data_IF_302745306117
#
_entry.id   IF_302745306117
#
_cell.length_a   1.000
_cell.length_b   1.000
_cell.length_c   1.000
_cell.angle_alpha   90.00
_cell.angle_beta   90.00
_cell.angle_gamma   90.00
#
_symmetry.space_group_name_H-M   'P 1'
#
loop_
_entity.id
_entity.type
_entity.pdbx_description
1 polymer ?
#
# COMPACT_ATOMS: atom_id res chain seq x y z
N UNK A 1 -8.53 20.16 22.63
CA UNK A 1 -7.37 20.06 21.72
C UNK A 1 -7.87 18.45 20.80
N UNK A 2 -8.32 18.64 19.61
CA UNK A 2 -8.58 17.59 19.37
C UNK A 2 -7.77 16.69 18.72
N UNK A 3 -6.89 15.30 19.48
CA UNK A 3 -6.35 14.81 19.29
C UNK A 3 -7.03 14.14 17.43
N UNK A 4 -6.19 14.60 16.66
CA UNK A 4 -6.68 13.89 15.29
C UNK A 4 -5.91 12.70 14.91
N UNK A 5 -6.88 11.88 15.19
CA UNK A 5 -6.81 10.51 15.35
C UNK A 5 -6.81 10.27 13.94
N UNK A 6 -5.94 9.92 13.11
CA UNK A 6 -5.51 9.65 10.99
C UNK A 6 -5.10 8.15 11.79
N UNK A 7 -6.29 7.43 11.12
CA UNK A 7 -5.77 5.76 11.24
C UNK A 7 -4.98 6.12 10.36
N UNK A 8 -4.03 4.85 10.98
CA UNK A 8 -2.50 4.56 9.95
C UNK A 8 -3.00 2.96 9.10
N UNK A 9 -3.23 2.69 8.04
CA UNK A 9 -3.35 1.67 7.53
C UNK A 9 -1.95 1.37 6.82
N UNK A 10 -1.83 0.13 6.71
CA UNK A 10 -0.83 -0.29 6.27
C UNK A 10 -0.78 -1.58 5.23
N UNK A 11 0.00 -1.15 4.05
CA UNK A 11 -0.36 -2.36 3.04
C UNK A 11 1.03 -2.91 2.53
N UNK A 12 1.20 -3.98 2.11
CA UNK A 12 2.33 -4.87 1.93
C UNK A 12 1.75 -5.30 0.61
N UNK A 13 2.71 -4.89 -0.22
CA UNK A 13 2.42 -5.19 -1.76
C UNK A 13 3.77 -5.93 -2.53
N UNK A 14 2.78 -7.38 -3.00
CA UNK A 14 4.08 -8.33 -3.54
C UNK A 14 3.82 -8.55 -5.27
N UNK A 15 4.08 -7.71 -6.02
CA UNK A 15 4.22 -7.31 -7.28
C UNK A 15 4.99 -8.37 -8.25
N UNK A 16 4.34 -8.51 -9.35
CA UNK A 16 5.53 -9.66 -10.55
C UNK A 16 6.79 -8.45 -11.34
N UNK A 17 5.91 -7.58 -11.67
CA UNK A 17 7.04 -6.46 -12.08
C UNK A 17 6.55 -4.79 -11.62
N UNK A 18 7.15 -4.36 -11.60
CA UNK A 18 6.99 -2.51 -11.49
C UNK A 18 5.76 -2.25 -12.10
N UNK A 19 5.16 -2.55 -13.37
CA UNK A 19 3.99 -2.08 -13.76
C UNK A 19 2.95 -2.34 -12.72
N UNK A 20 2.85 -3.29 -12.62
CA UNK A 20 1.88 -4.15 -11.81
C UNK A 20 1.96 -3.70 -10.11
N UNK A 21 3.44 -3.18 -9.53
CA UNK A 21 3.19 -2.55 -8.16
C UNK A 21 2.40 -1.14 -8.72
N UNK A 22 2.26 -0.58 -9.56
CA UNK A 22 1.99 0.64 -9.96
C UNK A 22 0.92 1.08 -9.76
N UNK A 23 -0.15 -0.24 -10.38
CA UNK A 23 -1.31 -0.25 -10.27
C UNK A 23 -2.26 -0.47 -9.48
N UNK A 24 -1.11 -1.82 -8.46
CA UNK A 24 -1.97 -1.66 -7.21
C UNK A 24 -1.93 -0.81 -6.19
N UNK A 25 -0.68 -0.15 -6.40
CA UNK A 25 -0.59 1.05 -5.76
C UNK A 25 -1.34 2.22 -5.81
N UNK A 26 -1.83 2.27 -7.09
CA UNK A 26 -2.65 3.11 -7.73
C UNK A 26 -4.48 3.11 -7.41
N UNK A 27 -4.74 1.65 -7.41
CA UNK A 27 -5.82 1.11 -7.07
C UNK A 27 -6.12 1.40 -5.10
N UNK A 28 -4.56 1.47 -4.27
CA UNK A 28 -5.28 1.29 -3.31
C UNK A 28 -5.31 2.90 -2.79
N UNK A 29 -4.44 3.93 -3.54
CA UNK A 29 -4.71 5.27 -3.12
C UNK A 29 -6.17 5.89 -3.62
N UNK A 30 -6.85 5.66 -4.81
CA UNK A 30 -7.68 5.88 -4.97
C UNK A 30 -9.36 5.57 -4.13
N UNK A 31 -9.13 4.49 -3.57
CA UNK A 31 -9.80 3.49 -2.67
C UNK A 31 -9.61 4.21 -0.93
N UNK A 32 -8.57 4.69 -0.69
CA UNK A 32 -8.25 5.11 0.79
C UNK A 32 -9.14 6.51 0.71
N UNK A 33 -9.99 6.74 1.70
CA UNK A 33 -10.22 8.39 2.19
C UNK A 33 -9.42 9.62 3.20
N UNK A 34 -9.62 9.87 2.36
CA UNK A 34 -8.33 11.73 2.86
C UNK A 34 -7.76 11.46 4.60
N UNK A 35 -8.67 10.88 5.39
CA UNK A 35 -8.85 10.66 6.57
C UNK A 35 -7.29 9.70 6.97
N UNK A 36 -7.05 8.80 6.36
CA UNK A 36 -5.99 7.77 6.71
C UNK A 36 -4.03 7.86 6.33
N UNK A 37 -3.48 7.66 7.03
CA UNK A 37 -1.94 7.87 6.81
C UNK A 37 -1.69 6.04 6.30
N UNK A 38 -1.74 6.39 4.61
CA UNK A 38 -1.24 5.00 4.24
C UNK A 38 0.51 4.81 4.43
N UNK A 39 0.92 3.68 4.71
CA UNK A 39 2.26 3.51 4.55
C UNK A 39 2.39 1.99 3.89
N UNK A 40 3.10 1.96 2.86
CA UNK A 40 3.53 0.48 1.78
C UNK A 40 4.84 0.51 1.61
N UNK A 41 4.61 -0.95 1.60
CA UNK A 41 5.81 -1.65 1.33
C UNK A 41 5.68 -2.52 0.05
N UNK A 42 6.75 -2.15 -1.02
CA UNK A 42 5.98 -2.49 -2.31
C UNK A 42 7.41 -3.42 -2.62
N UNK A 43 7.11 -4.82 -2.83
CA UNK A 43 8.39 -6.12 -3.00
C UNK A 43 8.05 -6.61 -4.34
N UNK A 44 8.66 -6.08 -5.34
CA UNK A 44 8.65 -6.47 -6.97
C UNK A 44 9.80 -7.63 -6.93
N UNK A 45 9.37 -8.90 -8.03
CA UNK A 45 10.07 -9.82 -7.65
C UNK A 45 10.28 -10.67 -6.52
N UNK A 46 9.36 -10.29 -5.52
CA UNK A 46 9.18 -11.63 -4.10
C UNK A 46 8.48 -12.70 -4.27
N UNK A 47 7.44 -12.55 -5.51
CA UNK A 47 6.05 -13.18 -5.85
C UNK A 47 6.64 -15.08 -5.34
N UNK A 48 8.05 -14.88 -6.00
CA UNK A 48 8.37 -16.36 -6.59
C UNK A 48 9.09 -16.15 -4.96
N UNK A 49 9.52 -16.08 -3.76
CA UNK A 49 10.29 -16.51 -2.17
C UNK A 49 8.82 -16.94 -1.42
N UNK A 50 8.14 -18.44 -1.81
CA UNK A 50 7.43 -18.95 -0.57
C UNK A 50 8.47 -19.78 -0.01
N UNK A 51 8.68 -19.53 1.01
CA UNK A 51 9.77 -19.97 2.12
C UNK A 51 8.90 -20.97 2.79
#
# INVERSE_FOLDING_TARGET
MEENIRHKVRYTIYAKNPDDAIDIKNKILINTTDKELVDMEVYVNKAYEIL
#
